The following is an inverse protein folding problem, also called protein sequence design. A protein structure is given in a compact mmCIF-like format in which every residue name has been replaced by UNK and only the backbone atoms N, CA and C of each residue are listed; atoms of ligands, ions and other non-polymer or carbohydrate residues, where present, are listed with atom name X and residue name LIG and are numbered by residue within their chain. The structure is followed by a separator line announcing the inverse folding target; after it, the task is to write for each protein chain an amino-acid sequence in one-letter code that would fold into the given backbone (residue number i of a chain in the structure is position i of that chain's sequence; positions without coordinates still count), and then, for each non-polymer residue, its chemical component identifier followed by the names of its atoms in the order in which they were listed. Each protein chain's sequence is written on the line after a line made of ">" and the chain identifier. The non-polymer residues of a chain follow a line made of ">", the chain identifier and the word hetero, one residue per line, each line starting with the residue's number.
data_IF_382829922971
#
_entry.id   IF_382829922971
#
_cell.length_a   1.000
_cell.length_b   1.000
_cell.length_c   1.000
_cell.angle_alpha   90.00
_cell.angle_beta   90.00
_cell.angle_gamma   90.00
#
_symmetry.space_group_name_H-M   'P 1'
#
loop_
_entity.id
_entity.type
_entity.pdbx_description
1 polymer ?
#
# COMPACT_ATOMS: atom_id res chain seq x y z
N UNK A 1 8.38 -7.56 4.96
CA UNK A 1 7.24 -7.16 5.35
C UNK A 1 5.96 -7.64 4.59
N UNK A 2 5.11 -8.28 5.26
CA UNK A 2 3.40 -8.53 4.55
C UNK A 2 3.20 -6.89 4.00
N UNK A 3 2.87 -7.69 2.76
CA UNK A 3 2.21 -6.08 1.64
C UNK A 3 1.19 -6.61 1.36
N UNK A 4 0.04 -5.45 1.40
CA UNK A 4 -1.61 -5.72 0.56
C UNK A 4 -1.36 -5.44 -0.72
N UNK A 5 -1.41 -5.73 -1.99
CA UNK A 5 -1.10 -5.20 -3.19
C UNK A 5 -2.60 -5.07 -3.78
N UNK A 6 -3.69 -3.97 -4.41
CA UNK A 6 -4.45 -3.91 -4.68
C UNK A 6 -5.04 -3.07 -5.76
N UNK A 7 -5.30 -4.03 -6.82
CA UNK A 7 -5.62 -3.59 -8.13
C UNK A 7 -6.33 -3.88 -8.41
N UNK A 8 -7.33 -3.77 -9.67
CA UNK A 8 -8.06 -4.12 -10.51
C UNK A 8 -7.43 -5.41 -11.66
N UNK A 9 -6.47 -4.40 -12.54
CA UNK A 9 -5.58 -5.32 -13.20
C UNK A 9 -4.55 -6.27 -12.62
N UNK A 10 -4.93 -7.87 -13.20
CA UNK A 10 -4.40 -8.74 -12.62
C UNK A 10 -3.15 -8.82 -13.13
N UNK A 11 -3.05 -8.47 -14.36
CA UNK A 11 -2.11 -8.57 -14.73
C UNK A 11 -0.44 -7.56 -14.11
N UNK A 12 -1.45 -6.77 -13.50
CA UNK A 12 0.03 -5.55 -12.32
C UNK A 12 -0.34 -6.40 -11.55
N UNK A 13 -1.19 -7.47 -10.60
CA UNK A 13 -1.03 -7.91 -9.37
C UNK A 13 0.11 -8.71 -10.03
N UNK A 14 0.07 -9.52 -10.79
CA UNK A 14 1.16 -11.00 -10.91
C UNK A 14 2.11 -10.33 -10.85
N UNK A 15 2.67 -9.58 -11.77
CA UNK A 15 3.86 -9.10 -11.76
C UNK A 15 5.03 -8.21 -10.53
N UNK A 16 3.64 -7.54 -10.04
CA UNK A 16 4.23 -6.85 -8.61
C UNK A 16 4.32 -8.21 -7.44
N UNK A 17 3.61 -8.21 -7.38
CA UNK A 17 3.43 -9.66 -6.54
C UNK A 17 4.53 -10.36 -6.44
N UNK A 18 5.04 -11.15 -7.94
CA UNK A 18 6.71 -11.55 -8.03
C UNK A 18 7.94 -10.81 -7.99
N UNK A 19 7.45 -9.78 -8.15
CA UNK A 19 8.55 -8.95 -7.82
C UNK A 19 9.06 -8.76 -6.23
N UNK A 20 7.72 -8.37 -5.57
CA UNK A 20 7.93 -7.78 -4.22
C UNK A 20 8.10 -9.59 -3.39
N UNK A 21 7.95 -10.44 -3.90
CA UNK A 21 8.41 -11.91 -3.10
C UNK A 21 9.88 -11.85 -3.73
N UNK A 22 10.36 -11.57 -4.50
CA UNK A 22 11.50 -11.72 -5.24
C UNK A 22 12.48 -11.00 -4.37
N UNK A 23 12.00 -9.93 -4.07
CA UNK A 23 12.67 -8.76 -2.41
C UNK A 23 12.77 -9.60 -1.25
N UNK A 24 12.16 -10.70 -0.99
CA UNK A 24 12.06 -10.86 0.47
C UNK A 24 10.56 -10.65 1.19
N UNK A 25 9.84 -10.25 0.42
CA UNK A 25 8.42 -9.76 0.99
C UNK A 25 7.25 -10.68 1.28
N UNK A 26 6.83 -10.83 2.13
CA UNK A 26 5.10 -11.68 1.94
C UNK A 26 3.88 -10.44 1.07
N UNK A 27 3.35 -11.01 0.09
CA UNK A 27 2.57 -10.99 -0.60
C UNK A 27 1.21 -11.53 -0.52
N UNK A 28 -0.04 -10.55 -0.11
CA UNK A 28 -1.71 -10.65 -0.45
C UNK A 28 -2.19 -10.08 -1.48
N UNK A 29 -2.65 -10.22 -2.16
CA UNK A 29 -2.73 -9.89 -3.34
C UNK A 29 -4.99 -9.73 -3.24
N UNK A 30 -5.32 -8.62 -3.63
CA UNK A 30 -6.43 -8.14 -4.07
C UNK A 30 -6.74 -7.79 -5.02
N UNK A 31 -8.23 -7.87 -5.93
CA UNK A 31 -8.33 -7.45 -7.28
C UNK A 31 -9.66 -6.28 -7.22
N UNK A 32 -9.61 -5.99 -5.89
CA UNK A 32 -10.58 -4.90 -5.49
C UNK A 32 -10.96 -4.65 -4.17
N UNK A 33 -11.40 -3.45 -3.56
CA UNK A 33 -11.06 -2.86 -2.07
C UNK A 33 -12.17 -3.71 -1.17
N UNK A 34 -13.28 -4.42 -1.84
CA UNK A 34 -13.76 -5.26 -1.03
C UNK A 34 -13.13 -6.85 -0.49
N UNK A 35 -12.56 -7.33 -1.36
CA UNK A 35 -11.29 -8.04 -1.31
C UNK A 35 -10.23 -7.95 -0.72
N UNK A 36 -9.86 -6.83 -0.20
CA UNK A 36 -9.17 -6.26 0.60
C UNK A 36 -9.35 -5.81 1.81
N UNK A 37 -10.12 -5.82 2.08
CA UNK A 37 -11.46 -5.50 3.61
C UNK A 37 -11.16 -6.73 4.31
N UNK A 38 -11.64 -7.60 3.19
CA UNK A 38 -11.61 -9.10 3.67
C UNK A 38 -10.52 -9.40 4.31
N UNK A 39 -9.10 -9.60 3.38
CA UNK A 39 -8.19 -9.65 3.96
C UNK A 39 -7.49 -8.84 5.30
N UNK A 40 -8.03 -7.84 5.54
CA UNK A 40 -7.50 -7.00 6.70
C UNK A 40 -8.68 -7.62 7.81
N UNK A 41 -9.63 -7.96 8.08
CA UNK A 41 -10.39 -8.69 9.10
C UNK A 41 -9.88 -10.04 9.53
N UNK A 42 -8.67 -10.85 8.44
CA UNK A 42 -8.39 -11.25 8.99
C UNK A 42 -6.71 -11.29 9.49
N UNK A 43 -5.90 -10.67 8.67
CA UNK A 43 -4.64 -10.34 8.65
C UNK A 43 -4.41 -9.11 8.82
N UNK A 44 -3.51 -9.06 9.45
CA UNK A 44 -2.20 -7.19 9.54
C UNK A 44 -1.42 -7.29 8.80
N UNK A 45 -1.15 -6.40 7.94
CA UNK A 45 -0.12 -6.10 7.27
C UNK A 45 0.69 -4.99 7.41
N UNK A 46 1.90 -5.08 6.74
CA UNK A 46 2.95 -4.25 7.43
C UNK A 46 2.91 -2.62 6.22
N UNK A 47 1.71 -2.83 5.21
CA UNK A 47 2.44 -2.35 4.35
C UNK A 47 1.10 -2.51 2.90
N UNK A 48 0.15 -1.55 2.69
CA UNK A 48 -1.26 -1.56 1.56
C UNK A 48 -0.13 -0.50 0.36
N UNK A 49 -0.17 -1.44 -0.62
CA UNK A 49 -0.35 -0.62 -2.13
C UNK A 49 -1.52 -1.15 -2.42
N UNK A 50 -2.12 0.65 -3.16
CA UNK A 50 -3.70 0.02 -4.08
C UNK A 50 -3.59 1.01 -4.93
N UNK A 51 -4.36 0.86 -6.02
CA UNK A 51 -4.34 1.48 -7.07
C UNK A 51 -5.75 2.81 -6.57
N UNK A 52 -5.53 3.91 -7.35
CA UNK A 52 -6.83 4.95 -6.96
C UNK A 52 -8.08 4.46 -7.55
N UNK A 53 -8.29 4.14 -8.63
CA UNK A 53 -9.14 3.98 -9.37
C UNK A 53 -9.57 2.33 -9.68
N UNK A 54 -10.53 2.00 -8.82
CA UNK A 54 -10.83 0.59 -9.01
C UNK A 54 -12.73 0.47 -9.01
N UNK A 55 -12.89 -0.43 -9.42
CA UNK A 55 -14.53 -0.85 -9.38
C UNK A 55 -15.08 -1.01 -7.98
N UNK A 56 -16.07 -0.87 -7.37
CA UNK A 56 -17.03 -1.01 -6.45
C UNK A 56 -16.86 -0.35 -5.35
N UNK A 57 -15.25 -0.39 -4.78
CA UNK A 57 -14.73 0.45 -3.91
C UNK A 57 -13.13 1.01 -4.43
N UNK A 58 -13.61 2.30 -4.45
CA UNK A 58 -12.06 3.09 -4.92
C UNK A 58 -10.82 3.03 -4.20
N UNK A 59 -9.43 3.62 -4.49
CA UNK A 59 -8.49 3.49 -3.33
C UNK A 59 -8.72 4.54 -2.10
N UNK A 60 -9.35 5.88 -2.57
CA UNK A 60 -9.69 6.72 -1.44
C UNK A 60 -10.61 6.42 -0.60
N UNK A 61 -11.81 5.48 -0.59
CA UNK A 61 -12.35 5.39 0.49
C UNK A 61 -12.00 3.97 0.95
N UNK A 62 -11.34 3.01 0.00
CA UNK A 62 -10.61 2.03 0.73
C UNK A 62 -9.45 2.64 1.90
N UNK A 63 -8.79 3.58 1.46
CA UNK A 63 -7.84 4.42 2.24
C UNK A 63 -8.83 4.56 3.66
N UNK A 64 -9.53 5.60 3.23
CA UNK A 64 -10.44 6.38 4.66
C UNK A 64 -11.36 4.79 5.31
N UNK A 65 -11.59 3.72 4.86
CA UNK A 65 -11.77 2.67 5.92
C UNK A 65 -10.73 2.10 6.68
N UNK A 66 -9.09 1.86 5.68
CA UNK A 66 -8.24 1.78 6.21
C UNK A 66 -8.12 2.17 7.58
N UNK A 67 -8.20 3.69 7.67
CA UNK A 67 -7.51 4.46 8.75
C UNK A 67 -8.74 4.81 10.01
N UNK A 68 -10.00 4.66 9.55
CA UNK A 68 -10.83 4.83 10.12
C UNK A 68 -11.40 3.72 11.13
N UNK A 69 -11.39 2.25 10.18
CA UNK A 69 -12.21 1.00 11.10
C UNK A 69 -11.56 -0.87 10.70
N UNK A 70 -10.18 -0.28 10.63
CA UNK A 70 -9.09 -1.17 11.36
C UNK A 70 -8.02 -0.80 12.06
N UNK A 71 -7.91 -2.26 12.60
CA UNK A 71 -6.10 -1.96 13.20
C UNK A 71 -5.21 -1.66 12.83
N UNK A 72 -5.30 -1.34 11.62
CA UNK A 72 -3.94 -1.22 10.83
C UNK A 72 -4.47 0.66 10.08
N UNK A 73 -5.01 1.34 11.39
CA UNK A 73 -4.92 2.44 11.25
C UNK A 73 -3.56 3.23 10.97
N UNK A 74 -2.65 3.31 11.06
CA UNK A 74 -1.38 3.76 10.94
C UNK A 74 -0.64 3.17 9.95
N UNK A 75 -1.12 2.48 9.37
CA UNK A 75 0.17 1.32 8.58
C UNK A 75 0.52 2.29 7.20
N UNK A 76 1.31 2.41 6.96
CA UNK A 76 1.73 2.98 5.62
C UNK A 76 1.12 2.26 4.52
N UNK A 77 0.87 3.67 3.58
CA UNK A 77 0.13 3.40 2.36
C UNK A 77 0.41 3.99 1.28
N UNK A 78 0.60 3.24 0.16
CA UNK A 78 0.88 3.72 -1.14
C UNK A 78 -0.03 3.56 -1.86
N UNK A 79 -0.60 4.97 -2.66
CA UNK A 79 -1.56 5.02 -3.90
C UNK A 79 -0.49 5.04 -4.87
N UNK A 80 -1.02 3.94 -5.68
CA UNK A 80 -0.72 3.88 -7.05
C UNK A 80 -1.64 4.25 -8.17
N UNK A 81 -0.97 5.00 -9.88
CA UNK A 81 -1.74 5.32 -10.48
C UNK A 81 -1.06 5.37 -12.00
N UNK A 82 -1.96 4.94 -12.93
CA UNK A 82 -1.58 5.81 -14.34
C UNK A 82 -1.89 6.74 -14.56
N UNK A 83 -2.70 7.50 -13.53
CA UNK A 83 -3.00 9.41 -13.55
C UNK A 83 -2.02 9.73 -13.08
N UNK A 84 -0.73 10.73 -13.02
CA UNK A 84 -0.03 11.45 -12.53
C UNK A 84 -0.39 12.97 -12.34
N UNK A 85 -1.58 13.43 -11.96
CA UNK A 85 -2.34 14.73 -11.81
C UNK A 85 -2.29 15.25 -10.82
N UNK A 86 -2.88 16.33 -10.25
CA UNK A 86 -2.75 17.60 -8.99
C UNK A 86 -4.10 16.92 -8.51
N UNK A 87 -4.83 16.48 -8.83
CA UNK A 87 -6.38 15.98 -8.64
C UNK A 87 -5.87 14.48 -7.82
N UNK A 88 -5.73 13.52 -9.00
CA UNK A 88 -5.06 12.67 -8.29
C UNK A 88 -4.43 12.54 -7.34
N UNK A 89 -3.54 13.13 -6.74
CA UNK A 89 -2.15 13.22 -6.11
C UNK A 89 -3.22 13.86 -4.45
N UNK A 90 -4.37 14.12 -4.70
CA UNK A 90 -4.84 14.90 -3.26
C UNK A 90 -5.42 13.52 -2.86
N UNK A 91 -5.30 12.67 -2.89
CA UNK A 91 -5.51 11.24 -2.22
C UNK A 91 -4.67 10.92 -1.03
N UNK A 92 -4.06 11.56 -1.01
CA UNK A 92 -2.48 11.81 0.10
C UNK A 92 -2.94 12.03 1.11
N UNK A 93 -3.51 11.73 2.06
CA UNK A 93 -4.06 12.74 2.93
C UNK A 93 -3.19 12.96 4.51
N UNK A 94 -2.42 12.10 4.89
CA UNK A 94 -1.44 12.52 6.09
C UNK A 94 -0.06 12.18 5.17
N UNK A 95 0.80 12.68 5.39
CA UNK A 95 1.80 12.79 3.95
C UNK A 95 3.19 11.86 4.69
N UNK A 96 3.16 11.83 6.29
CA UNK A 96 3.92 10.97 7.01
C UNK A 96 4.13 9.42 6.91
N UNK A 97 2.38 8.49 6.45
CA UNK A 97 2.40 7.61 6.22
C UNK A 97 1.19 7.10 4.74
N UNK A 98 1.20 8.18 4.23
CA UNK A 98 0.65 7.83 3.02
C UNK A 98 1.80 8.44 1.73
N UNK A 99 1.83 7.85 0.77
CA UNK A 99 2.43 7.95 -0.46
C UNK A 99 1.93 7.89 -1.96
N UNK A 100 1.97 8.13 -2.87
CA UNK A 100 1.98 8.41 -4.18
C UNK A 100 2.89 8.09 -5.29
N UNK A 101 2.79 6.53 -5.86
CA UNK A 101 3.62 6.79 -7.17
C UNK A 101 3.09 6.51 -8.43
N UNK A 102 3.53 7.06 -9.22
CA UNK A 102 2.88 6.65 -10.65
C UNK A 102 3.32 4.82 -11.40
N UNK A 103 2.48 4.33 -11.95
CA UNK A 103 2.41 2.94 -12.83
C UNK A 103 3.59 3.23 -13.66
N UNK A 104 3.78 4.33 -14.47
CA UNK A 104 4.93 4.60 -15.48
C UNK A 104 6.30 4.93 -14.71
N UNK A 105 5.98 5.03 -12.96
CA UNK A 105 7.40 4.65 -12.85
C UNK A 105 8.33 3.75 -12.90
N UNK A 106 9.56 3.78 -13.03
CA UNK A 106 10.57 2.87 -12.69
C UNK A 106 9.76 1.87 -11.54
N UNK A 107 10.26 0.40 -12.00
CA UNK A 107 9.87 -0.25 -10.64
C UNK A 107 10.95 -0.11 -9.27
N UNK A 108 12.12 0.74 -9.88
CA UNK A 108 12.89 0.30 -8.49
C UNK A 108 12.59 1.78 -7.89
N UNK A 109 11.60 2.72 -8.44
CA UNK A 109 10.99 3.93 -7.33
C UNK A 109 10.24 3.17 -6.06
N UNK A 110 9.23 2.25 -6.60
CA UNK A 110 8.76 1.74 -5.32
C UNK A 110 9.55 0.92 -4.90
N UNK A 111 10.38 -0.04 -5.06
CA UNK A 111 11.25 -0.50 -4.35
C UNK A 111 12.10 -0.15 -3.32
N UNK A 112 12.84 1.45 -3.46
CA UNK A 112 12.90 2.21 -2.20
C UNK A 112 11.97 3.01 -1.64
N UNK A 113 10.97 3.15 -2.28
CA UNK A 113 10.52 3.51 -1.28
C UNK A 113 9.99 2.99 -0.18
N UNK A 114 9.50 1.56 -0.69
CA UNK A 114 9.43 0.02 0.41
C UNK A 114 10.13 -0.08 1.43
N UNK A 115 11.94 0.14 0.64
CA UNK A 115 13.04 -0.18 1.51
C UNK A 115 13.10 1.08 2.74
N UNK A 116 12.65 2.52 2.52
CA UNK A 116 12.55 3.77 3.07
C UNK A 116 11.52 3.53 4.29
N UNK A 117 10.43 3.09 3.95
CA UNK A 117 9.33 2.89 5.00
C UNK A 117 9.83 1.71 6.71
N UNK A 118 10.14 0.81 5.22
CA UNK A 118 11.03 -0.48 6.40
C UNK A 118 12.04 -0.28 7.46
N UNK A 119 12.64 0.82 6.93
CA UNK A 119 14.05 1.52 7.49
C UNK A 119 12.93 2.24 8.56
N UNK A 120 12.16 3.14 8.54
CA UNK A 120 11.35 3.87 9.30
C UNK A 120 10.73 3.38 10.71
N UNK A 121 10.11 2.08 9.98
CA UNK A 121 9.22 0.81 11.17
C UNK A 121 10.36 0.50 12.24
N UNK A 122 11.04 0.20 11.25
CA UNK A 122 12.17 -0.49 12.26
C UNK A 122 13.00 0.78 13.12
N UNK A 123 13.18 1.80 12.79
CA UNK A 123 13.61 2.88 13.75
C UNK A 123 12.54 3.15 14.84
N UNK A 124 11.14 3.24 14.33
CA UNK A 124 10.63 3.32 15.47
C UNK A 124 10.19 2.50 16.52
N UNK A 125 10.42 1.00 15.91
CA UNK A 125 10.20 -0.10 16.99
C UNK A 125 11.47 -0.01 17.92
N UNK A 126 12.98 0.59 17.49
CA UNK A 126 13.64 0.52 18.46
C UNK A 126 13.76 1.46 19.68
N UNK A 127 13.40 2.95 18.81
CA UNK A 127 13.18 3.73 19.92
C UNK A 127 12.27 3.57 20.69
N UNK A 128 10.97 2.87 20.77
CA UNK A 128 9.78 2.31 21.73
C UNK A 128 10.41 1.59 22.29
N UNK A 129 11.26 0.26 21.90
CA UNK A 129 11.50 -0.71 22.41
C UNK A 129 12.67 -0.02 24.18
N UNK A 130 13.63 1.57 23.38
CA UNK A 130 14.47 2.35 25.14
C UNK A 130 13.47 2.77 25.69
N UNK A 131 12.35 3.03 25.80
CA UNK A 131 11.72 3.62 26.74
C UNK A 131 10.93 2.56 27.48
#
# INVERSE_FOLDING_TARGET
>A
MKILVVDDNKGFLDVMGEFLKEHGHKVILAEDGKQAREVLEEEKVDLIISDVFMPNLDGSRFHSYVREFTDSATVPFIFISGYDDEHTRKVVVDSDIDFFVSKTAPVETIVKLIDRIGSNLSQKAVATERH
#
